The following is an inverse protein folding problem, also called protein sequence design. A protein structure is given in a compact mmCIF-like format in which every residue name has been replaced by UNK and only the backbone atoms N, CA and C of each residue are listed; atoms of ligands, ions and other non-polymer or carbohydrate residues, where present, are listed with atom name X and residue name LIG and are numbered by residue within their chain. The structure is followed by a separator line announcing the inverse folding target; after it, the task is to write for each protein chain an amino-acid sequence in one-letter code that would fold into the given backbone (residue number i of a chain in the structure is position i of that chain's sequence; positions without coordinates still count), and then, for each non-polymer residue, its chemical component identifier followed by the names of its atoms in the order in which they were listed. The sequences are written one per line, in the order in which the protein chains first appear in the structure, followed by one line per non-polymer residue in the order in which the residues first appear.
data_IF_404068659280
#
_entry.id   IF_404068659280
#
_cell.length_a   1.000
_cell.length_b   1.000
_cell.length_c   1.000
_cell.angle_alpha   90.00
_cell.angle_beta   90.00
_cell.angle_gamma   90.00
#
_symmetry.space_group_name_H-M   'P 1'
#
loop_
_entity.id
_entity.type
_entity.pdbx_description
1 polymer ?
#
# COMPACT_ATOMS: atom_id res chain seq x y z
N UNK A 1 12.91 4.05 -23.98
CA UNK A 1 12.65 3.94 -22.40
C UNK A 1 13.41 5.11 -21.73
N UNK A 2 13.03 5.59 -20.83
CA UNK A 2 13.24 6.67 -19.86
C UNK A 2 13.76 6.26 -18.29
N UNK A 3 14.73 6.54 -17.96
CA UNK A 3 15.11 5.82 -16.27
C UNK A 3 15.05 7.41 -15.48
N UNK A 4 13.87 6.84 -14.70
CA UNK A 4 13.40 8.23 -13.25
C UNK A 4 13.84 7.62 -11.82
N UNK A 5 14.41 8.95 -11.06
CA UNK A 5 14.59 8.81 -10.02
C UNK A 5 13.61 9.03 -9.13
N UNK A 6 12.76 8.11 -8.73
CA UNK A 6 11.81 8.93 -7.74
C UNK A 6 11.85 8.82 -6.13
N UNK A 7 12.02 10.36 -5.29
CA UNK A 7 12.22 9.94 -4.00
C UNK A 7 11.19 9.70 -3.28
N UNK A 8 11.20 8.27 -2.16
CA UNK A 8 10.04 7.84 -1.59
C UNK A 8 10.28 9.24 -0.23
N UNK A 9 9.22 9.65 -0.03
CA UNK A 9 8.92 10.69 1.71
C UNK A 9 8.71 9.82 2.82
N UNK A 10 9.56 10.11 3.57
CA UNK A 10 9.20 8.85 4.79
C UNK A 10 10.17 10.17 6.13
N UNK A 11 9.62 11.01 6.57
CA UNK A 11 10.02 12.04 7.45
C UNK A 11 10.27 11.18 8.92
N UNK A 12 9.59 10.52 9.09
CA UNK A 12 9.52 9.88 10.61
C UNK A 12 9.86 8.25 10.57
N UNK A 13 10.74 8.31 9.52
CA UNK A 13 11.43 6.85 9.04
C UNK A 13 11.09 5.43 9.62
N UNK A 14 9.52 5.35 9.13
CA UNK A 14 8.80 4.09 8.96
C UNK A 14 9.27 3.14 8.45
N UNK A 15 8.68 1.84 8.28
CA UNK A 15 9.28 0.69 7.47
C UNK A 15 8.04 0.89 6.54
N UNK A 16 8.88 0.25 5.18
CA UNK A 16 8.25 0.55 4.08
C UNK A 16 8.50 -1.08 2.67
N UNK A 17 6.95 -1.60 2.75
CA UNK A 17 7.21 -2.89 1.65
C UNK A 17 7.03 -2.15 0.36
N UNK A 18 7.55 -2.52 -1.05
CA UNK A 18 7.61 -2.00 -2.22
C UNK A 18 7.57 -3.52 -2.72
N UNK A 19 5.72 -3.74 -3.05
CA UNK A 19 5.97 -5.12 -4.22
C UNK A 19 5.58 -4.97 -5.24
N UNK A 20 4.77 -5.74 -6.11
CA UNK A 20 3.94 -6.26 -7.62
C UNK A 20 3.06 -6.89 -7.39
N UNK A 21 1.77 -6.40 -7.27
CA UNK A 21 0.48 -7.31 -7.36
C UNK A 21 -0.28 -7.10 -8.27
N UNK A 22 -1.72 -8.29 -8.80
CA UNK A 22 -2.36 -7.87 -9.44
C UNK A 22 -3.65 -7.92 -8.88
N UNK A 23 -4.99 -7.79 -9.82
CA UNK A 23 -6.06 -7.83 -9.48
C UNK A 23 -6.54 -6.93 -8.06
N UNK A 24 -8.29 -6.91 -8.18
CA UNK A 24 -8.49 -5.61 -7.39
C UNK A 24 -8.55 -6.33 -5.83
N UNK A 25 -8.70 -7.87 -5.38
CA UNK A 25 -8.91 -8.20 -4.36
C UNK A 25 -7.20 -7.45 -3.49
N UNK A 26 -6.41 -7.42 -3.74
CA UNK A 26 -5.09 -7.39 -3.38
C UNK A 26 -5.29 -6.03 -2.46
N UNK A 27 -6.16 -5.56 -2.08
CA UNK A 27 -6.34 -4.70 -1.31
C UNK A 27 -7.28 -4.92 -0.04
N UNK A 28 -8.01 -5.87 -0.17
CA UNK A 28 -8.79 -6.59 1.14
C UNK A 28 -7.78 -7.46 1.59
N UNK A 29 -6.85 -8.14 0.88
CA UNK A 29 -6.35 -9.40 1.32
C UNK A 29 -5.08 -8.89 1.87
N UNK A 30 -4.41 -8.09 1.17
CA UNK A 30 -3.10 -7.28 2.15
C UNK A 30 -3.89 -6.78 3.08
N UNK A 31 -4.86 -6.22 3.23
CA UNK A 31 -5.59 -5.65 4.95
C UNK A 31 -6.06 -6.63 5.79
N UNK A 32 -6.20 -7.47 5.57
CA UNK A 32 -6.54 -9.12 6.50
C UNK A 32 -5.40 -9.59 6.65
N UNK A 33 -4.52 -10.18 5.65
CA UNK A 33 -3.39 -10.40 6.25
C UNK A 33 -2.26 -9.65 7.19
N UNK A 34 -2.22 -8.36 7.14
CA UNK A 34 -1.81 -7.40 7.69
C UNK A 34 -2.27 -7.58 9.44
N UNK A 35 -3.64 -6.97 9.34
CA UNK A 35 -4.33 -7.34 10.46
C UNK A 35 -4.77 -8.82 11.26
N UNK A 36 -4.61 -9.51 9.96
CA UNK A 36 -4.50 -11.06 11.34
C UNK A 36 -3.41 -11.59 11.47
N UNK A 37 -2.13 -10.59 11.05
CA UNK A 37 -0.81 -11.22 11.57
C UNK A 37 -0.28 -10.31 13.07
N UNK A 38 -0.79 -9.14 13.07
CA UNK A 38 -0.36 -8.39 14.60
C UNK A 38 -1.56 -7.88 15.00
N UNK A 39 -2.19 -8.18 16.13
CA UNK A 39 -2.80 -7.69 17.05
C UNK A 39 -2.80 -6.14 16.88
N UNK A 40 -3.44 -5.06 16.71
CA UNK A 40 -3.25 -3.50 16.86
C UNK A 40 -2.16 -2.81 15.74
N UNK A 41 -1.88 -3.66 15.19
CA UNK A 41 -1.11 -3.09 13.80
C UNK A 41 -1.35 -1.62 13.63
N UNK A 42 -0.95 -0.70 13.15
CA UNK A 42 -0.98 0.61 12.56
C UNK A 42 -0.05 0.19 11.17
N UNK A 43 -1.37 0.49 10.25
CA UNK A 43 -0.46 0.42 8.58
C UNK A 43 -1.42 0.71 7.64
N UNK A 44 -0.90 1.20 6.64
CA UNK A 44 -1.30 2.01 5.22
C UNK A 44 -1.03 1.32 4.16
N UNK A 45 -1.96 0.29 3.37
CA UNK A 45 -1.88 0.13 1.79
C UNK A 45 -2.38 1.10 0.95
N UNK A 46 -1.73 1.09 -0.30
CA UNK A 46 -1.74 1.71 -1.50
C UNK A 46 -1.26 0.79 -2.85
N UNK A 47 -2.52 1.29 -3.59
CA UNK A 47 -2.37 -0.26 -4.64
C UNK A 47 -2.79 0.20 -5.93
N UNK A 48 -1.87 0.75 -7.11
CA UNK A 48 -2.01 1.32 -8.53
C UNK A 48 -2.99 -0.23 -9.05
N UNK A 49 -4.20 0.22 -9.62
CA UNK A 49 -5.21 0.04 -10.42
C UNK A 49 -4.56 0.02 -11.96
N UNK A 50 -3.70 -1.04 -12.30
CA UNK A 50 -3.26 -1.36 -13.90
C UNK A 50 -4.26 -1.16 -14.72
N UNK A 51 -5.60 -1.11 -15.08
CA UNK A 51 -6.35 -1.09 -16.06
C UNK A 51 -7.93 -0.47 -15.00
N UNK A 52 -8.92 -0.38 -16.05
CA UNK A 52 -10.32 0.42 -16.50
C UNK A 52 -10.10 1.93 -15.26
N UNK A 53 -10.95 2.13 -14.55
CA UNK A 53 -10.76 3.47 -13.48
C UNK A 53 -8.96 3.62 -13.48
N UNK A 54 -8.19 2.68 -13.13
CA UNK A 54 -6.71 3.06 -12.78
C UNK A 54 -6.95 4.04 -11.52
N UNK A 55 -7.27 3.94 -10.42
CA UNK A 55 -7.55 4.37 -9.43
C UNK A 55 -6.20 3.77 -8.00
N UNK A 56 -5.83 4.88 -7.49
CA UNK A 56 -4.73 4.22 -6.70
C UNK A 56 -5.86 4.24 -5.59
N UNK A 57 -5.63 2.75 -5.11
CA UNK A 57 -6.88 2.05 -4.18
C UNK A 57 -5.67 2.11 -2.53
N UNK A 58 -6.69 2.44 -1.44
CA UNK A 58 -6.15 3.01 -0.23
C UNK A 58 -6.96 1.62 0.40
N UNK A 59 -6.16 1.66 1.87
CA UNK A 59 -6.37 0.71 2.80
C UNK A 59 -5.91 0.96 3.94
N UNK A 60 -6.10 0.57 5.52
CA UNK A 60 -5.29 0.75 6.55
C UNK A 60 -5.88 0.79 7.92
N UNK A 61 -5.37 0.63 9.00
CA UNK A 61 -5.61 0.95 10.52
C UNK A 61 -5.65 2.41 10.84
N UNK A 62 -4.39 3.62 10.16
CA UNK A 62 -4.06 4.48 10.97
C UNK A 62 -4.47 5.50 9.33
N UNK A 63 -5.50 6.59 9.67
CA UNK A 63 -5.85 7.31 8.51
C UNK A 63 -4.53 8.00 8.10
N UNK A 64 -3.59 8.48 9.24
CA UNK A 64 -2.13 8.73 9.15
C UNK A 64 -1.45 8.20 7.27
N UNK A 65 -1.56 7.16 7.42
CA UNK A 65 -0.66 6.11 6.98
C UNK A 65 -1.34 5.80 5.16
N UNK A 66 -2.77 5.98 5.42
CA UNK A 66 -3.72 5.71 4.21
C UNK A 66 -3.54 7.00 3.14
#
# INVERSE_FOLDING_TARGET
MEMHQVPVQNPEGLNLIFGQAHFIKTVEDLHEALAGAVPGIRFGVAFCEASGPRLVRTTGTDPALV
#
